data_IF_289411550620
#
_entry.id   IF_289411550620
#
_cell.length_a   1.000
_cell.length_b   1.000
_cell.length_c   1.000
_cell.angle_alpha   90.00
_cell.angle_beta   90.00
_cell.angle_gamma   90.00
#
_symmetry.space_group_name_H-M   'P 1'
#
loop_
_entity.id
_entity.type
_entity.pdbx_description
1 polymer ?
#
# COMPACT_ATOMS: atom_id res chain seq x y z
N UNK A 1 -21.29 27.22 31.75
CA UNK A 1 -21.08 26.69 30.32
C UNK A 1 -19.28 26.41 29.57
N UNK A 2 -18.70 25.94 30.05
CA UNK A 2 -17.08 25.82 29.70
C UNK A 2 -17.00 23.95 29.54
N UNK A 3 -17.60 23.39 29.52
CA UNK A 3 -16.94 21.68 29.35
C UNK A 3 -17.02 20.52 28.17
N UNK A 4 -17.59 21.54 27.39
CA UNK A 4 -17.66 20.99 26.07
C UNK A 4 -16.30 21.02 25.02
N UNK A 5 -15.69 22.42 25.22
CA UNK A 5 -14.27 22.48 24.60
C UNK A 5 -13.20 21.33 25.05
N UNK A 6 -12.89 21.64 26.24
CA UNK A 6 -12.16 20.76 27.01
C UNK A 6 -11.95 19.04 26.55
N UNK A 7 -13.41 18.31 26.69
CA UNK A 7 -13.48 17.37 26.26
C UNK A 7 -12.83 16.89 24.46
N UNK A 8 -13.87 18.50 24.18
CA UNK A 8 -12.89 17.84 22.13
C UNK A 8 -12.06 17.64 22.25
N UNK A 9 -11.17 18.76 22.95
CA UNK A 9 -9.83 19.12 22.71
C UNK A 9 -8.66 17.91 22.85
N UNK A 10 -9.62 17.17 24.18
CA UNK A 10 -8.43 16.41 24.95
C UNK A 10 -8.91 15.13 23.54
N UNK A 11 -9.73 14.88 22.87
CA UNK A 11 -10.30 13.82 22.08
C UNK A 11 -9.78 14.03 20.45
N UNK A 12 -9.38 15.42 19.88
CA UNK A 12 -8.97 15.66 18.81
C UNK A 12 -7.33 15.47 19.15
N UNK A 13 -6.55 15.80 20.25
CA UNK A 13 -5.28 15.40 20.55
C UNK A 13 -4.54 14.00 20.66
N UNK A 14 -5.89 12.93 21.51
CA UNK A 14 -5.37 11.70 21.40
C UNK A 14 -5.74 11.27 20.02
N UNK A 15 -6.62 11.53 18.93
CA UNK A 15 -6.86 11.31 17.96
C UNK A 15 -5.20 11.69 17.06
N UNK A 16 -5.13 12.59 16.99
CA UNK A 16 -3.87 13.32 16.66
C UNK A 16 -2.51 12.93 16.72
N UNK A 17 -2.54 12.60 17.49
CA UNK A 17 -1.10 11.24 18.82
C UNK A 17 -1.22 10.08 18.19
N UNK A 18 -2.69 9.73 17.82
CA UNK A 18 -2.21 7.93 17.37
C UNK A 18 -2.40 8.14 15.79
N UNK A 19 -2.56 9.13 14.88
CA UNK A 19 -2.42 9.39 13.71
C UNK A 19 -1.60 9.69 13.60
N UNK A 20 -0.45 9.80 14.42
CA UNK A 20 1.35 10.41 13.65
C UNK A 20 1.94 9.43 14.50
N UNK A 21 1.74 8.87 15.46
CA UNK A 21 1.96 6.93 15.51
C UNK A 21 1.93 6.17 14.48
N UNK A 22 1.11 6.20 14.01
CA UNK A 22 0.54 5.15 12.94
C UNK A 22 1.28 5.11 11.61
N UNK A 23 1.02 6.39 11.32
CA UNK A 23 2.33 7.27 10.38
C UNK A 23 4.04 6.92 10.49
N UNK A 24 4.36 7.35 11.66
CA UNK A 24 5.90 7.21 11.98
C UNK A 24 5.70 5.33 11.87
N UNK A 25 5.29 4.65 12.66
CA UNK A 25 5.16 2.88 12.15
C UNK A 25 5.23 2.71 10.75
N UNK A 26 4.76 2.97 9.92
CA UNK A 26 3.83 2.82 8.54
C UNK A 26 5.06 3.44 7.96
N UNK A 27 5.79 4.23 7.95
CA UNK A 27 6.68 5.08 7.43
C UNK A 27 7.66 4.71 7.81
N UNK A 28 8.43 3.64 8.69
CA UNK A 28 9.55 3.01 9.38
C UNK A 28 9.66 1.64 8.69
N UNK A 29 8.17 1.14 7.97
CA UNK A 29 8.72 0.01 7.09
C UNK A 29 9.01 -0.33 6.40
N UNK A 30 10.40 -1.04 6.30
CA UNK A 30 11.22 -1.05 4.83
C UNK A 30 10.43 -1.95 3.76
N UNK A 31 9.33 -2.79 4.13
CA UNK A 31 8.54 -3.73 2.66
C UNK A 31 7.34 -2.53 2.32
N UNK A 32 7.22 -2.31 0.87
CA UNK A 32 5.91 -1.71 0.36
C UNK A 32 4.68 -2.29 1.27
N UNK A 33 3.50 -1.51 2.19
CA UNK A 33 2.93 -1.30 3.07
C UNK A 33 1.54 -0.80 2.06
N UNK A 34 0.32 -1.07 1.74
CA UNK A 34 -0.84 -0.52 0.71
C UNK A 34 -2.17 -0.96 1.45
N UNK A 35 -3.02 -0.16 1.15
CA UNK A 35 -4.61 -0.87 1.31
C UNK A 35 -5.04 -0.11 -0.24
N UNK A 36 -5.91 -0.40 -0.29
CA UNK A 36 -7.20 -0.63 -1.52
C UNK A 36 -8.68 -0.93 -1.28
N UNK A 37 -9.39 0.45 -2.00
CA UNK A 37 -10.92 -0.42 -1.98
C UNK A 37 -11.56 -1.53 -2.68
N UNK A 38 -11.75 -2.45 -1.64
CA UNK A 38 -11.88 -3.76 -1.78
C UNK A 38 -13.67 -4.03 -2.94
N UNK A 39 -13.95 -2.35 -3.44
CA UNK A 39 -14.83 -3.28 -4.72
C UNK A 39 -14.44 -2.27 -5.68
N UNK A 40 -13.72 -1.31 -6.08
CA UNK A 40 -13.27 -0.60 -6.54
C UNK A 40 -11.62 -0.52 -6.99
N UNK A 41 -10.97 -0.81 -6.41
CA UNK A 41 -9.29 -1.55 -6.17
C UNK A 41 -8.83 -0.20 -6.13
N UNK A 42 -9.65 1.50 -5.40
CA UNK A 42 -9.00 2.43 -5.63
C UNK A 42 -7.51 2.17 -4.41
N UNK A 43 -6.38 2.77 -5.05
CA UNK A 43 -5.85 2.51 -3.73
C UNK A 43 -6.15 4.08 -2.59
N UNK A 44 -6.14 3.60 -0.91
CA UNK A 44 -6.60 4.53 -0.37
C UNK A 44 -5.00 4.65 0.55
N UNK A 45 -4.08 3.83 0.41
CA UNK A 45 -2.88 4.15 1.58
C UNK A 45 -1.88 3.41 0.78
N UNK A 46 0.03 4.25 0.84
CA UNK A 46 0.75 3.80 0.31
C UNK A 46 1.85 4.65 1.13
N UNK A 47 2.68 3.42 1.52
CA UNK A 47 4.09 4.05 2.41
C UNK A 47 5.14 4.43 1.32
N UNK A 48 6.04 5.60 2.20
CA UNK A 48 6.90 6.00 1.11
C UNK A 48 7.65 5.06 0.93
N UNK A 49 8.26 3.53 1.04
CA UNK A 49 9.07 2.53 0.53
C UNK A 49 8.69 2.26 -0.94
N UNK A 50 6.95 2.37 -1.05
CA UNK A 50 6.80 2.00 -2.60
C UNK A 50 7.67 2.95 -3.15
N UNK A 51 8.00 4.50 -3.21
CA UNK A 51 8.04 5.38 -4.22
C UNK A 51 9.84 4.59 -4.21
N UNK A 52 10.35 3.96 -3.17
CA UNK A 52 11.57 3.53 -3.73
C UNK A 52 11.83 1.80 -4.20
N UNK A 53 11.19 0.97 -3.87
CA UNK A 53 10.28 -0.25 -4.35
C UNK A 53 10.63 0.21 -5.76
N UNK A 54 9.51 0.80 -6.56
CA UNK A 54 8.94 1.23 -7.65
C UNK A 54 10.00 1.82 -8.65
N UNK A 55 10.31 2.77 -7.76
CA UNK A 55 11.35 3.88 -8.87
C UNK A 55 10.37 5.02 -9.11
N UNK A 56 9.53 5.27 -8.58
CA UNK A 56 8.08 5.94 -9.04
C UNK A 56 8.04 6.72 -7.87
N UNK A 57 7.13 8.20 -7.54
CA UNK A 57 7.32 9.23 -7.23
C UNK A 57 5.50 8.54 -6.75
N UNK A 58 4.86 8.51 -5.29
CA UNK A 58 4.28 8.03 -4.62
C UNK A 58 2.70 9.09 -5.32
N UNK A 59 2.80 10.20 -6.17
CA UNK A 59 1.98 11.33 -6.55
C UNK A 59 1.63 10.19 -7.68
N UNK A 60 2.34 9.58 -8.87
CA UNK A 60 2.26 9.03 -9.83
C UNK A 60 1.56 7.44 -9.46
N UNK A 61 2.17 7.04 -8.23
CA UNK A 61 1.55 5.42 -7.73
C UNK A 61 -0.31 5.84 -7.82
N UNK A 62 -0.27 6.71 -6.98
CA UNK A 62 -1.84 7.56 -7.00
C UNK A 62 -2.99 7.33 -7.66
N UNK A 63 -1.98 8.17 -8.86
CA UNK A 63 -2.92 8.73 -10.19
C UNK A 63 -3.27 7.25 -11.44
N UNK A 64 -2.56 6.02 -10.81
CA UNK A 64 -3.17 5.19 -11.27
C UNK A 64 -3.48 3.85 -10.39
N UNK A 65 -4.73 3.54 -11.04
CA UNK A 65 -5.98 2.67 -10.38
C UNK A 65 -5.35 1.41 -10.25
N UNK A 66 -4.33 0.56 -10.79
CA UNK A 66 -3.93 -0.52 -11.48
C UNK A 66 -2.25 -0.15 -11.52
N UNK A 67 -1.89 0.95 -10.76
CA UNK A 67 -0.06 1.04 -11.13
C UNK A 67 0.88 -0.29 -10.93
N UNK A 68 0.59 -0.84 -9.37
CA UNK A 68 1.06 -1.71 -8.79
C UNK A 68 0.76 -2.93 -9.89
N UNK A 69 -0.14 -3.30 -10.48
CA UNK A 69 -0.28 -4.16 -11.48
C UNK A 69 0.60 -4.25 -12.95
N UNK A 70 0.11 -3.38 -13.18
CA UNK A 70 1.59 -2.84 -14.58
C UNK A 70 2.39 -3.29 -14.41
N UNK A 71 2.82 -2.93 -13.09
CA UNK A 71 4.56 -3.26 -12.50
C UNK A 71 4.71 -4.79 -12.67
N UNK A 72 3.87 -5.95 -12.49
CA UNK A 72 4.02 -6.79 -12.15
C UNK A 72 4.81 -7.52 -13.75
N UNK A 73 5.46 -8.51 -13.14
CA UNK A 73 5.96 -9.11 -14.45
C UNK A 73 4.96 -9.50 -15.26
N UNK A 74 5.20 -9.83 -16.71
CA UNK A 74 4.06 -10.24 -17.40
C UNK A 74 4.09 -11.61 -17.29
N UNK A 75 4.83 -12.46 -17.36
CA UNK A 75 5.03 -13.96 -17.09
C UNK A 75 4.24 -14.38 -15.33
N UNK A 76 4.34 -12.96 -14.78
CA UNK A 76 3.52 -13.07 -13.41
C UNK A 76 2.06 -12.83 -13.23
N UNK A 77 1.30 -12.23 -14.28
CA UNK A 77 0.09 -11.70 -14.28
C UNK A 77 -1.05 -12.90 -14.03
N UNK A 78 -1.32 -13.83 -14.48
CA UNK A 78 -1.58 -14.90 -14.61
C UNK A 78 -2.04 -15.66 -12.92
N UNK A 79 -0.36 -15.58 -12.36
CA UNK A 79 -0.85 -16.15 -11.14
C UNK A 79 -0.98 -15.60 -10.13
N UNK A 80 -0.93 -13.69 -10.32
CA UNK A 80 -1.48 -12.70 -10.00
C UNK A 80 -2.84 -12.86 -9.39
N UNK A 81 -3.77 -13.12 -10.60
CA UNK A 81 -5.36 -12.66 -10.91
C UNK A 81 -5.60 -14.16 -10.22
N UNK A 82 -4.93 -15.26 -10.33
CA UNK A 82 -5.17 -16.33 -10.22
C UNK A 82 -5.46 -16.17 -7.99
N UNK A 83 -4.66 -15.68 -7.94
CA UNK A 83 -4.51 -15.32 -6.03
C UNK A 83 -5.25 -14.27 -5.84
N UNK A 84 -5.45 -13.23 -6.48
CA UNK A 84 -6.93 -12.11 -5.61
C UNK A 84 -7.78 -12.90 -6.42
N UNK A 85 -8.51 -13.85 -6.56
CA UNK A 85 -9.29 -14.79 -6.45
C UNK A 85 -9.54 -15.54 -5.44
N UNK A 86 -8.42 -16.28 -4.93
CA UNK A 86 -8.26 -16.81 -3.91
C UNK A 86 -8.58 -16.05 -2.19
N UNK A 87 -8.16 -14.57 -2.38
CA UNK A 87 -8.28 -13.88 -1.75
C UNK A 87 -9.39 -13.21 -1.75
N UNK A 88 -10.38 -13.45 -2.66
CA UNK A 88 -12.40 -13.61 -2.51
C UNK A 88 -12.71 -14.33 -1.34
N UNK A 89 -12.32 -15.30 -1.46
CA UNK A 89 -12.73 -16.59 -0.26
C UNK A 89 -11.92 -16.45 0.69
N UNK A 90 -10.54 -16.81 0.81
CA UNK A 90 -9.83 -16.42 2.45
C UNK A 90 -9.31 -15.21 2.66
N UNK A 91 -9.57 -14.84 4.12
CA UNK A 91 -9.46 -13.69 4.52
C UNK A 91 -8.19 -13.19 4.34
N UNK A 92 -6.47 -14.17 3.93
CA UNK A 92 -5.47 -13.78 3.94
C UNK A 92 -4.97 -15.00 3.03
N UNK A 93 -3.93 -14.12 1.89
CA UNK A 93 -3.30 -14.96 1.23
C UNK A 93 -1.61 -14.21 1.12
N UNK A 94 -0.57 -15.17 0.93
CA UNK A 94 0.74 -14.82 0.44
C UNK A 94 1.33 -15.18 -0.92
N UNK A 95 1.58 -13.91 -1.39
CA UNK A 95 2.41 -14.36 -3.01
C UNK A 95 3.68 -13.54 -3.33
N UNK A 96 4.76 -14.31 -3.93
CA UNK A 96 5.70 -13.83 -4.65
C UNK A 96 6.08 -13.40 -5.90
N UNK A 97 5.59 -12.39 -6.32
CA UNK A 97 5.92 -12.16 -7.81
C UNK A 97 7.23 -11.31 -7.97
N UNK A 98 7.55 -11.29 -9.35
CA UNK A 98 8.47 -10.33 -9.99
C UNK A 98 8.05 -9.03 -10.69
N UNK A 99 8.75 -7.64 -10.04
CA UNK A 99 8.39 -6.43 -10.80
C UNK A 99 9.33 -5.49 -11.70
N UNK A 100 8.66 -4.95 -12.28
CA UNK A 100 9.56 -4.59 -13.33
C UNK A 100 9.88 -3.01 -13.21
N UNK A 101 10.71 -2.30 -12.72
CA UNK A 101 11.16 -1.19 -12.51
C UNK A 101 11.56 -0.54 -13.82
N UNK A 102 11.14 1.05 -14.28
CA UNK A 102 11.29 1.69 -15.23
C UNK A 102 12.83 2.11 -14.95
N UNK A 103 13.62 1.42 -16.21
CA UNK A 103 14.59 1.80 -16.34
C UNK A 103 16.01 0.61 -15.70
N UNK A 104 15.25 0.06 -14.79
CA UNK A 104 16.30 -1.33 -14.36
C UNK A 104 16.46 -2.45 -15.48
N UNK A 105 18.10 -2.47 -15.23
CA UNK A 105 18.50 -4.13 -16.59
C UNK A 105 17.52 -5.18 -15.39
N UNK A 106 16.79 -5.61 -16.43
CA UNK A 106 16.30 -7.21 -16.74
C UNK A 106 16.43 -7.86 -15.34
N UNK A 107 16.92 -7.42 -14.44
CA UNK A 107 17.52 -8.58 -13.43
C UNK A 107 16.09 -8.10 -12.05
N UNK A 108 15.30 -8.90 -12.26
CA UNK A 108 14.00 -8.08 -11.38
C UNK A 108 13.96 -8.09 -9.82
N UNK A 109 13.41 -7.05 -9.36
CA UNK A 109 13.19 -7.31 -7.92
C UNK A 109 11.65 -7.89 -7.53
N UNK A 110 12.13 -8.93 -6.32
CA UNK A 110 10.84 -9.56 -5.84
C UNK A 110 9.94 -8.57 -5.12
N UNK A 111 8.75 -8.73 -5.39
CA UNK A 111 7.77 -8.13 -4.13
C UNK A 111 7.55 -9.50 -3.64
N UNK A 112 7.03 -9.35 -2.35
CA UNK A 112 6.36 -10.32 -1.28
C UNK A 112 5.24 -9.60 -1.14
N UNK A 113 4.01 -10.02 -1.15
CA UNK A 113 2.22 -9.44 -0.82
C UNK A 113 2.36 -10.50 0.36
N UNK A 114 1.59 -9.71 1.08
CA UNK A 114 1.34 -10.98 2.39
C UNK A 114 -0.43 -10.32 2.74
#
# INVERSE_FOLDING_TARGET
MLTDITKRKSAEQALSASEQRLEGILGSIQDVVWSADAVSFATLYLNPTTAMVYGQSLEVCYQSQNFWFEQVHPGDRLLLEHHLQLLMEKDQTELEYRIVQPGARSDGYFAVVN
#
